data_IF_943015694074
#
_entry.id   IF_943015694074
#
_cell.length_a   1.000
_cell.length_b   1.000
_cell.length_c   1.000
_cell.angle_alpha   90.00
_cell.angle_beta   90.00
_cell.angle_gamma   90.00
#
_symmetry.space_group_name_H-M   'P 1'
#
loop_
_entity.id
_entity.type
_entity.pdbx_description
1 polymer ?
#
# COMPACT_ATOMS: atom_id res chain seq x y z
N UNK A 1 6.79 20.47 -12.67
CA UNK A 1 7.03 18.79 -12.77
C UNK A 1 7.53 17.89 -11.57
N UNK A 2 8.34 18.46 -10.60
CA UNK A 2 8.58 18.09 -9.16
C UNK A 2 7.27 18.15 -8.40
N UNK A 3 6.61 18.96 -8.49
CA UNK A 3 5.34 18.86 -7.42
C UNK A 3 3.84 17.76 -8.02
N UNK A 4 4.22 17.81 -9.30
CA UNK A 4 3.11 16.69 -9.84
C UNK A 4 3.42 15.40 -9.19
N UNK A 5 4.65 15.03 -9.43
CA UNK A 5 5.29 13.88 -8.23
C UNK A 5 5.25 13.96 -7.20
N UNK A 6 5.26 15.12 -6.33
CA UNK A 6 5.65 15.06 -4.95
C UNK A 6 3.87 14.90 -4.34
N UNK A 7 3.15 15.27 -5.39
CA UNK A 7 1.63 14.78 -4.93
C UNK A 7 0.94 13.86 -5.10
N UNK A 8 1.67 13.42 -6.36
CA UNK A 8 0.80 11.93 -6.47
C UNK A 8 1.82 11.23 -5.21
N UNK A 9 2.93 11.10 -5.21
CA UNK A 9 3.42 10.20 -4.37
C UNK A 9 2.65 10.61 -2.65
N UNK A 10 2.38 11.98 -2.66
CA UNK A 10 1.92 12.11 -1.11
C UNK A 10 0.45 11.49 -1.20
N UNK A 11 -0.41 11.64 -1.91
CA UNK A 11 -1.81 11.29 -2.39
C UNK A 11 -2.04 9.36 -2.35
N UNK A 12 -0.93 8.78 -2.83
CA UNK A 12 -0.39 7.40 -2.61
C UNK A 12 -0.24 7.09 -0.88
N UNK A 13 1.04 7.84 -0.24
CA UNK A 13 0.93 7.47 1.07
C UNK A 13 -0.38 8.04 1.78
N UNK A 14 -0.99 8.72 1.57
CA UNK A 14 -2.57 9.10 2.28
C UNK A 14 -3.13 7.88 2.00
N UNK A 15 -3.54 7.49 0.90
CA UNK A 15 -4.13 6.16 0.63
C UNK A 15 -3.53 5.04 1.58
N UNK A 16 -2.55 4.82 1.50
CA UNK A 16 -1.67 3.38 2.29
C UNK A 16 -2.38 3.60 3.76
N UNK A 17 -1.62 4.80 4.38
CA UNK A 17 -2.39 5.32 5.43
C UNK A 17 -3.78 4.95 6.00
N UNK A 18 -4.43 5.36 5.28
CA UNK A 18 -6.17 5.26 5.39
C UNK A 18 -6.08 3.40 5.54
N UNK A 19 -5.37 2.95 4.33
CA UNK A 19 -5.95 1.15 4.45
C UNK A 19 -5.49 0.93 5.83
N UNK A 20 -3.59 1.10 5.88
CA UNK A 20 -3.24 0.87 7.44
C UNK A 20 -4.31 0.99 8.59
N UNK A 21 -4.43 2.00 8.72
CA UNK A 21 -5.56 2.48 9.55
C UNK A 21 -6.88 1.00 9.91
N UNK A 22 -7.20 0.89 8.54
CA UNK A 22 -8.48 0.15 8.32
C UNK A 22 -8.14 -1.26 8.80
N UNK A 23 -7.01 -1.73 7.95
CA UNK A 23 -6.88 -3.20 8.27
C UNK A 23 -6.06 -3.25 10.26
N UNK A 24 -5.93 -2.19 10.51
CA UNK A 24 -5.31 -2.49 11.83
C UNK A 24 -6.55 -2.49 12.79
N UNK A 25 -7.67 -1.76 12.36
CA UNK A 25 -8.73 -1.79 12.67
C UNK A 25 -9.95 -3.23 12.88
N UNK A 26 -9.75 -3.84 11.60
CA UNK A 26 -10.36 -5.16 11.45
C UNK A 26 -9.33 -6.33 12.29
N UNK A 27 -8.37 -5.95 12.49
CA UNK A 27 -7.26 -7.04 13.03
C UNK A 27 -8.04 -7.00 14.89
N UNK A 28 -8.61 -5.78 14.88
CA UNK A 28 -8.87 -5.53 16.83
C UNK A 28 -10.72 -6.15 16.79
N UNK A 29 -10.85 -6.17 15.78
CA UNK A 29 -12.28 -6.46 15.89
C UNK A 29 -11.98 -8.61 15.73
N UNK A 30 -11.23 -8.75 14.52
CA UNK A 30 -11.38 -10.28 14.72
C UNK A 30 -10.95 -11.08 15.92
N UNK A 31 -10.28 -10.16 16.95
CA UNK A 31 -9.89 -10.46 18.24
C UNK A 31 -10.68 -10.50 18.99
N UNK A 32 -11.61 -9.47 19.38
CA UNK A 32 -12.63 -9.36 19.79
C UNK A 32 -14.11 -10.19 19.27
N UNK A 33 -13.69 -11.27 17.85
CA UNK A 33 -14.94 -11.52 17.76
C UNK A 33 -16.06 -11.00 17.48
N UNK A 34 -15.78 -9.54 16.64
CA UNK A 34 -17.05 -8.91 16.24
C UNK A 34 -16.85 -9.11 15.00
N UNK A 35 -17.52 -10.31 14.25
CA UNK A 35 -17.06 -10.41 13.13
C UNK A 35 -18.12 -9.77 12.30
N UNK A 36 -19.21 -9.12 12.47
CA UNK A 36 -20.06 -8.03 11.66
C UNK A 36 -19.38 -6.96 11.76
N UNK A 37 -19.00 -6.19 12.24
CA UNK A 37 -18.19 -5.07 12.12
C UNK A 37 -16.99 -5.16 11.19
N UNK A 38 -16.26 -6.21 11.38
CA UNK A 38 -15.00 -6.87 10.69
C UNK A 38 -15.73 -6.61 9.18
N UNK A 39 -16.49 -7.53 8.65
CA UNK A 39 -17.54 -7.43 7.57
C UNK A 39 -17.99 -6.38 6.63
N UNK A 40 -18.10 -5.09 7.90
CA UNK A 40 -18.98 -3.99 7.42
C UNK A 40 -17.71 -3.29 6.74
N UNK A 41 -16.23 -2.89 7.18
CA UNK A 41 -15.47 -2.73 6.79
C UNK A 41 -15.04 -3.26 5.68
N UNK A 42 -15.15 -4.49 5.16
CA UNK A 42 -14.80 -4.79 3.71
C UNK A 42 -14.65 -4.05 2.72
N UNK A 43 -15.92 -3.61 2.05
CA UNK A 43 -15.92 -2.66 1.45
C UNK A 43 -15.65 -1.21 1.73
N UNK A 44 -15.43 -0.81 2.58
CA UNK A 44 -14.60 -0.21 2.29
C UNK A 44 -12.75 -0.21 2.20
N UNK A 45 -12.66 -1.45 2.72
CA UNK A 45 -11.29 -1.78 2.06
C UNK A 45 -11.21 -1.81 0.48
N UNK A 46 -11.83 -2.34 -0.24
CA UNK A 46 -11.95 -1.99 -1.69
C UNK A 46 -12.03 -0.84 -2.27
N UNK A 47 -12.91 -0.03 -1.58
CA UNK A 47 -13.07 1.04 -2.27
C UNK A 47 -11.32 1.49 -2.18
N UNK A 48 -10.78 1.78 -1.04
CA UNK A 48 -9.70 2.27 -0.68
C UNK A 48 -8.54 1.56 -1.67
N UNK A 49 -8.49 0.29 -1.99
CA UNK A 49 -7.80 -0.40 -2.96
C UNK A 49 -7.68 0.20 -4.97
N UNK A 50 -9.27 0.28 -4.49
CA UNK A 50 -9.74 0.99 -5.72
C UNK A 50 -9.42 2.36 -5.90
N UNK A 51 -8.93 3.37 -4.69
CA UNK A 51 -8.27 4.78 -4.81
C UNK A 51 -6.74 4.50 -5.43
N UNK A 52 -6.29 3.46 -4.83
CA UNK A 52 -5.01 3.28 -4.47
C UNK A 52 -4.58 2.55 -6.60
N UNK A 53 -5.29 1.90 -6.86
CA UNK A 53 -5.19 1.96 -7.98
C UNK A 53 -5.01 2.53 -9.26
N UNK A 54 -5.99 3.82 -8.84
CA UNK A 54 -6.38 4.68 -10.20
C UNK A 54 -5.24 5.87 -9.76
N UNK A 55 -4.44 5.69 -8.91
CA UNK A 55 -3.24 6.45 -8.52
C UNK A 55 -1.84 6.04 -9.23
N UNK A 56 -1.89 4.46 -9.35
CA UNK A 56 -0.81 4.03 -10.08
C UNK A 56 -1.06 3.82 -11.35
N UNK A 57 -2.21 3.71 -11.44
CA UNK A 57 -2.75 3.92 -13.47
C UNK A 57 -2.24 5.17 -14.15
N UNK A 58 -1.95 6.13 -13.32
CA UNK A 58 -1.77 7.18 -13.59
C UNK A 58 -0.17 7.20 -14.03
N UNK A 59 0.35 6.24 -14.73
CA UNK A 59 1.95 5.97 -15.09
C UNK A 59 2.94 6.59 -15.40
N UNK A 60 1.88 8.40 -15.40
CA UNK A 60 3.45 9.86 -14.78
C UNK A 60 3.55 10.25 -14.29
N UNK A 61 3.67 9.20 -12.99
CA UNK A 61 4.88 8.92 -12.27
C UNK A 61 6.10 8.31 -12.44
N UNK A 62 5.89 7.00 -13.08
CA UNK A 62 6.85 6.29 -13.51
C UNK A 62 8.24 7.06 -14.61
N UNK A 63 7.09 7.46 -16.05
CA UNK A 63 7.73 8.36 -16.51
C UNK A 63 8.53 9.55 -16.25
N UNK A 64 8.05 10.13 -15.34
CA UNK A 64 8.67 11.82 -14.80
C UNK A 64 9.88 10.70 -14.27
N UNK A 65 9.58 10.28 -13.22
CA UNK A 65 10.76 9.63 -12.55
C UNK A 65 12.17 9.11 -13.26
N UNK A 66 11.75 8.68 -14.22
CA UNK A 66 12.87 7.56 -15.21
C UNK A 66 13.32 9.14 -15.87
N UNK A 67 12.90 9.32 -16.69
CA UNK A 67 12.98 10.36 -17.44
C UNK A 67 13.87 12.13 -17.08
N UNK A 68 13.36 12.27 -16.25
CA UNK A 68 13.78 13.46 -15.32
C UNK A 68 14.38 14.10 -13.89
N UNK A 69 14.19 12.74 -13.63
CA UNK A 69 14.50 12.71 -12.24
C UNK A 69 16.34 13.73 -11.71
N UNK A 70 17.15 12.91 -12.63
CA UNK A 70 18.12 13.55 -12.18
C UNK A 70 18.82 15.19 -12.39
N UNK A 71 17.48 15.34 -13.38
CA UNK A 71 17.59 16.65 -13.20
C UNK A 71 17.19 17.59 -12.67
N UNK A 72 16.58 16.83 -11.00
CA UNK A 72 16.06 17.73 -10.41
C UNK A 72 16.75 18.11 -9.12
N UNK A 73 16.76 19.59 -8.88
CA UNK A 73 17.28 19.37 -7.40
C UNK A 73 17.68 18.53 -6.55
N UNK A 74 18.90 18.40 -5.88
CA UNK A 74 18.70 16.99 -4.98
C UNK A 74 18.29 17.35 -4.21
N UNK A 75 17.56 19.01 -3.00
CA UNK A 75 16.81 19.04 -2.69
C UNK A 75 15.98 18.01 -2.48
N UNK A 76 15.03 18.29 -3.81
CA UNK A 76 13.72 17.57 -4.66
C UNK A 76 14.22 15.95 -4.48
N UNK A 77 15.21 15.74 -5.26
CA UNK A 77 15.54 13.89 -5.09
C UNK A 77 15.17 13.78 -3.89
N UNK A 78 15.53 14.21 -2.50
CA UNK A 78 15.71 13.60 -1.27
C UNK A 78 14.36 13.81 -0.88
N UNK A 79 13.21 14.75 -1.25
CA UNK A 79 12.21 14.36 -0.92
C UNK A 79 11.29 13.59 -1.61
N UNK A 80 11.91 12.96 -2.82
CA UNK A 80 10.97 12.06 -3.28
C UNK A 80 11.61 10.59 -2.90
N UNK A 81 12.59 10.56 -2.66
CA UNK A 81 13.11 9.73 -2.28
C UNK A 81 12.77 9.19 -0.43
N UNK A 82 12.35 9.78 0.28
CA UNK A 82 12.28 9.76 1.66
C UNK A 82 10.55 9.56 1.51
N UNK A 83 9.79 10.59 0.87
CA UNK A 83 8.25 10.08 0.40
C UNK A 83 8.36 8.48 -0.36
N UNK A 84 8.85 8.30 -1.04
CA UNK A 84 8.53 6.57 -1.43
C UNK A 84 9.02 5.67 -0.47
N UNK A 85 10.15 6.27 0.01
CA UNK A 85 10.73 5.06 1.40
C UNK A 85 9.58 4.91 2.54
N UNK A 86 8.99 5.85 2.72
CA UNK A 86 8.03 5.89 3.66
C UNK A 86 6.42 5.49 3.15
N UNK A 87 6.32 5.37 2.00
CA UNK A 87 5.39 5.05 0.97
C UNK A 87 5.68 3.17 1.24
N UNK A 88 6.82 2.68 0.87
CA UNK A 88 6.99 1.55 0.80
C UNK A 88 6.93 0.47 2.42
N UNK A 89 7.28 1.69 3.46
CA UNK A 89 7.40 1.21 4.45
C UNK A 89 5.82 0.78 5.07
N UNK A 90 4.95 1.92 4.13
CA UNK A 90 3.24 1.91 5.01
C UNK A 90 2.87 0.31 4.47
N UNK A 91 3.20 0.16 2.90
CA UNK A 91 2.32 -0.75 2.12
C UNK A 91 3.18 -1.89 2.83
N UNK A 92 3.89 -1.97 3.32
CA UNK A 92 4.80 -3.46 3.99
C UNK A 92 4.02 -3.70 5.27
N UNK A 93 3.90 -3.01 5.53
CA UNK A 93 2.52 -2.84 6.86
C UNK A 93 1.30 -3.43 6.73
N UNK A 94 0.89 -2.77 5.59
CA UNK A 94 -0.61 -3.24 4.97
C UNK A 94 -0.47 -4.57 4.72
N UNK A 95 0.40 -4.84 4.12
CA UNK A 95 0.55 -6.42 3.26
C UNK A 95 0.71 -7.05 5.03
N UNK A 96 1.50 -6.97 5.69
CA UNK A 96 1.83 -7.55 6.72
C UNK A 96 0.62 -7.80 7.71
N UNK A 97 -0.44 -6.75 7.94
CA UNK A 97 -1.11 -6.85 8.78
C UNK A 97 -2.79 -7.58 8.13
N UNK A 98 -2.24 -7.39 7.08
CA UNK A 98 -3.50 -8.11 6.18
C UNK A 98 -3.16 -9.26 6.03
N UNK A 99 -2.02 -10.13 5.96
CA UNK A 99 -1.39 -11.30 6.19
C UNK A 99 -1.91 -12.19 7.49
N UNK A 100 -1.56 -11.26 9.05
CA UNK A 100 -1.50 -11.57 9.86
C UNK A 100 -3.22 -11.51 10.07
N UNK A 101 -3.78 -10.80 9.61
CA UNK A 101 -5.65 -11.31 9.65
C UNK A 101 -6.36 -12.57 9.11
N UNK A 102 -5.54 -12.55 7.95
CA UNK A 102 -5.99 -13.88 7.06
C UNK A 102 -5.31 -15.09 7.49
N UNK A 103 -4.18 -15.07 8.58
CA UNK A 103 -3.89 -16.18 9.10
C UNK A 103 -4.35 -16.80 10.16
N UNK A 104 -5.14 -15.29 11.24
CA UNK A 104 -5.61 -15.40 12.17
C UNK A 104 -6.81 -16.12 12.01
N UNK A 105 -7.51 -15.58 10.71
CA UNK A 105 -8.79 -16.52 10.77
C UNK A 105 -8.77 -18.28 9.90
N UNK A 106 -7.90 -18.13 9.40
CA UNK A 106 -7.29 -19.45 8.88
C UNK A 106 -7.18 -20.61 9.97
N UNK A 107 -6.20 -20.04 10.92
CA UNK A 107 -5.70 -21.11 12.21
C UNK A 107 -6.50 -21.05 13.19
N UNK A 108 -7.20 -19.68 13.95
CA UNK A 108 -7.79 -19.40 14.70
C UNK A 108 -9.15 -19.36 14.79
N UNK A 109 -9.91 -19.25 13.75
CA UNK A 109 -11.29 -19.15 13.69
C UNK A 109 -11.75 -20.44 12.81
N UNK A 110 -11.20 -20.97 11.55
CA UNK A 110 -11.63 -21.67 11.15
C UNK A 110 -13.18 -21.65 10.59
N UNK A 111 -13.30 -20.07 9.91
CA UNK A 111 -14.64 -20.02 9.12
C UNK A 111 -14.36 -19.46 7.57
N UNK A 112 -14.73 -20.97 7.00
CA UNK A 112 -15.09 -20.10 5.26
C UNK A 112 -15.23 -18.87 5.28
N UNK A 113 -16.27 -18.58 5.40
CA UNK A 113 -17.09 -17.13 5.29
C UNK A 113 -16.37 -15.91 5.32
N UNK A 114 -15.41 -15.71 6.69
CA UNK A 114 -14.48 -14.82 6.78
C UNK A 114 -13.13 -14.94 5.82
N UNK A 115 -12.77 -15.96 5.47
CA UNK A 115 -11.18 -16.93 4.26
C UNK A 115 -11.84 -16.19 3.54
N UNK A 116 -13.08 -16.09 2.99
CA UNK A 116 -13.63 -15.42 1.43
C UNK A 116 -13.23 -13.68 1.80
N UNK A 117 -13.85 -13.10 2.83
CA UNK A 117 -13.40 -11.82 2.81
C UNK A 117 -12.06 -11.53 2.70
N UNK A 118 -11.15 -12.12 3.50
CA UNK A 118 -9.76 -12.28 3.62
C UNK A 118 -9.05 -12.41 2.07
N UNK A 119 -9.75 -12.86 1.33
CA UNK A 119 -9.00 -13.32 0.31
C UNK A 119 -8.42 -11.92 -0.83
N UNK A 120 -9.02 -11.03 -0.46
CA UNK A 120 -8.56 -9.37 -0.59
C UNK A 120 -7.55 -9.31 -0.14
N UNK A 121 -6.68 -10.07 0.65
CA UNK A 121 -4.85 -9.55 0.86
C UNK A 121 -4.53 -9.93 -0.13
N UNK A 122 -4.57 -11.17 -1.04
CA UNK A 122 -4.48 -11.01 -2.33
C UNK A 122 -4.03 -9.97 -3.48
N UNK A 123 -5.43 -9.49 -3.31
CA UNK A 123 -5.75 -8.05 -4.16
C UNK A 123 -4.74 -6.60 -3.79
N UNK A 124 -4.49 -6.58 -2.39
CA UNK A 124 -3.48 -5.71 -2.12
C UNK A 124 -2.13 -5.65 -2.86
N UNK A 125 -1.76 -7.16 -2.36
CA UNK A 125 -0.42 -7.47 -2.99
C UNK A 125 -0.36 -7.38 -4.07
N UNK A 126 -1.21 -7.57 -4.76
CA UNK A 126 -1.09 -7.18 -6.33
C UNK A 126 -1.41 -5.58 -6.47
N UNK A 127 -1.80 -5.43 -5.96
CA UNK A 127 -1.77 -3.36 -6.00
C UNK A 127 -0.52 -2.91 -6.13
N UNK A 128 -0.03 -3.25 -4.65
CA UNK A 128 1.30 -2.71 -3.97
C UNK A 128 2.83 -3.44 -4.82
N UNK A 129 2.40 -4.98 -5.31
CA UNK A 129 3.94 -5.45 -5.41
C UNK A 129 4.44 -4.97 -5.88
N UNK A 130 4.25 -4.20 -7.30
CA UNK A 130 4.81 -3.90 -8.22
C UNK A 130 5.36 -2.36 -8.23
N UNK A 131 4.62 -1.99 -6.99
CA UNK A 131 5.03 -0.43 -7.23
C UNK A 131 6.11 -0.16 -6.09
N UNK A 132 5.99 -0.70 -5.10
CA UNK A 132 7.05 -0.22 -3.67
C UNK A 132 8.29 -0.99 -3.84
N UNK A 133 8.35 -2.14 -3.58
CA UNK A 133 9.66 -2.75 -3.41
C UNK A 133 10.65 -2.70 -4.84
N UNK A 134 9.66 -3.02 -6.43
CA UNK A 134 10.88 -2.64 -7.42
C UNK A 134 11.22 -1.35 -7.28
N UNK A 135 10.44 -0.04 -7.18
CA UNK A 135 11.09 1.32 -7.10
C UNK A 135 12.42 1.21 -6.41
N UNK A 136 11.94 1.15 -5.21
CA UNK A 136 12.92 0.68 -4.36
C UNK A 136 14.41 0.12 -4.58
N UNK A 137 14.12 -0.95 -4.74
CA UNK A 137 15.28 -1.92 -5.53
C UNK A 137 16.03 -1.48 -6.60
N UNK A 138 15.27 -0.85 -7.46
CA UNK A 138 15.86 -0.47 -8.59
C UNK A 138 16.88 0.95 -8.22
N UNK A 139 16.30 1.58 -7.18
CA UNK A 139 16.79 2.81 -6.67
C UNK A 139 18.29 2.42 -6.06
N UNK A 140 18.07 1.42 -4.94
CA UNK A 140 19.26 0.75 -4.27
C UNK A 140 20.65 0.31 -5.38
N UNK A 141 19.62 -0.23 -6.41
CA UNK A 141 20.63 -1.02 -7.45
C UNK A 141 21.83 -0.04 -7.73
N UNK A 142 20.66 1.30 -8.55
CA UNK A 142 21.55 2.15 -9.12
C UNK A 142 22.51 2.92 -8.43
N UNK A 143 22.27 3.20 -6.79
CA UNK A 143 23.22 3.52 -6.32
C UNK A 143 24.75 2.67 -5.63
N UNK A 144 24.45 1.08 -5.36
CA UNK A 144 25.56 0.32 -5.81
C UNK A 144 26.48 0.29 -7.40
N UNK A 145 25.71 0.99 -7.86
CA UNK A 145 26.74 1.24 -9.29
C UNK A 145 27.15 2.61 -9.28
#
# INVERSE_FOLDING_TARGET
>A
MVQIVLDQIQAQLRVSKRLLSLVTDQQKLLVREEFDRFMELSPQKKQILSEFKKLESSALLDQVVEDEYEDYPVEDQRQIEDLLLALTETVEEVIQADLANQNFIKQELNRPSLTQLVASAEDVQAAYGSLGPPVLSRQHVDRKN
#
